data_IF_899724515528
#
_entry.id   IF_899724515528
#
_cell.length_a   1.000
_cell.length_b   1.000
_cell.length_c   1.000
_cell.angle_alpha   90.00
_cell.angle_beta   90.00
_cell.angle_gamma   90.00
#
_symmetry.space_group_name_H-M   'P 1'
#
loop_
_entity.id
_entity.type
_entity.pdbx_description
1 polymer ?
#
# COMPACT_ATOMS: atom_id res chain seq x y z
N UNK A 1 -11.90 12.04 -3.92
CA UNK A 1 -10.28 11.53 -4.01
C UNK A 1 -10.25 9.84 -3.36
N UNK A 2 -9.54 9.09 -3.91
CA UNK A 2 -9.10 8.01 -3.21
C UNK A 2 -8.18 8.07 -2.01
N UNK A 3 -8.20 7.24 -0.87
CA UNK A 3 -6.62 6.84 -0.20
C UNK A 3 -5.76 5.71 0.15
N UNK A 4 -4.64 5.53 0.41
CA UNK A 4 -3.86 4.98 0.77
C UNK A 4 -3.34 4.83 2.53
N UNK A 5 -3.39 3.46 2.53
CA UNK A 5 -2.74 3.75 3.83
C UNK A 5 -2.29 2.11 3.85
N UNK A 6 -0.39 2.23 4.51
CA UNK A 6 -0.11 0.78 4.29
C UNK A 6 0.71 0.64 5.42
N UNK A 7 1.00 -0.09 6.37
CA UNK A 7 2.15 -0.68 7.59
C UNK A 7 2.69 -1.30 7.20
N UNK A 8 4.16 -1.86 7.51
CA UNK A 8 4.53 -3.22 8.09
C UNK A 8 5.28 -3.17 9.16
N UNK A 9 5.32 -4.25 10.03
CA UNK A 9 5.73 -3.59 11.68
C UNK A 9 6.64 -4.79 12.34
N UNK A 10 7.59 -4.85 12.68
CA UNK A 10 8.42 -5.65 13.30
C UNK A 10 7.83 -6.97 14.40
N UNK A 11 6.65 -6.43 14.67
CA UNK A 11 5.81 -7.26 15.83
C UNK A 11 4.38 -7.59 14.81
N UNK A 12 3.68 -8.55 14.61
CA UNK A 12 2.54 -8.78 14.10
C UNK A 12 1.46 -8.99 15.33
N UNK A 13 1.76 -9.09 16.28
CA UNK A 13 0.99 -8.96 17.54
C UNK A 13 0.45 -7.93 17.52
N UNK A 14 1.10 -6.64 17.46
CA UNK A 14 1.23 -5.12 17.75
C UNK A 14 0.38 -4.14 16.70
N UNK A 15 0.40 -4.57 15.83
CA UNK A 15 0.08 -4.48 14.30
C UNK A 15 -1.16 -3.31 14.57
N UNK A 16 -2.66 -3.81 15.43
CA UNK A 16 -3.35 -3.10 15.94
C UNK A 16 -3.42 -1.91 16.88
N UNK A 17 -2.20 -1.69 17.67
CA UNK A 17 -1.62 -0.92 18.23
C UNK A 17 -1.02 0.30 17.51
N UNK A 18 -0.48 -0.33 16.68
CA UNK A 18 0.08 0.79 15.73
C UNK A 18 -0.39 1.34 15.25
N UNK A 19 -1.85 0.95 14.31
CA UNK A 19 -2.75 2.01 13.54
C UNK A 19 -3.37 2.53 14.70
N UNK A 20 -4.05 2.04 15.87
CA UNK A 20 -4.52 2.86 17.10
C UNK A 20 -3.80 4.03 17.18
N UNK A 21 -2.47 4.27 16.97
CA UNK A 21 -1.99 5.04 17.55
C UNK A 21 -1.62 5.97 16.23
N UNK A 22 -2.10 5.94 15.38
CA UNK A 22 -2.43 6.47 13.71
C UNK A 22 -3.64 7.59 14.14
N UNK A 23 -4.61 6.96 14.62
CA UNK A 23 -5.35 7.89 15.39
C UNK A 23 -5.79 9.21 15.37
N UNK A 24 -6.51 10.25 14.79
CA UNK A 24 -6.06 11.45 14.57
C UNK A 24 -5.26 11.70 13.90
N UNK A 25 -4.18 11.47 12.95
CA UNK A 25 -3.12 11.29 12.47
C UNK A 25 -3.34 11.13 10.97
N UNK A 26 -4.03 9.85 10.53
CA UNK A 26 -4.25 9.64 8.77
C UNK A 26 -5.96 9.67 8.89
N UNK A 27 -5.68 9.84 7.59
CA UNK A 27 -7.75 9.84 7.04
C UNK A 27 -8.06 8.58 5.95
N UNK A 28 -8.88 7.93 6.77
CA UNK A 28 -9.17 6.87 5.98
C UNK A 28 -10.26 6.98 5.03
N UNK A 29 -10.26 8.26 4.47
CA UNK A 29 -11.66 8.93 3.17
C UNK A 29 -10.92 10.55 3.46
N UNK A 30 -10.22 10.69 1.82
CA UNK A 30 -10.37 12.10 1.34
C UNK A 30 -11.53 12.48 0.28
N UNK A 31 -12.46 13.67 0.69
CA UNK A 31 -13.63 14.24 0.22
C UNK A 31 -14.64 13.17 0.04
N UNK A 32 -15.34 12.99 -1.42
CA UNK A 32 -16.68 12.39 -0.87
C UNK A 32 -16.25 10.58 -0.75
N UNK A 33 -17.53 10.57 -0.06
CA UNK A 33 -17.74 8.99 0.26
C UNK A 33 -17.88 8.00 -0.78
N UNK A 34 -16.63 7.07 0.12
CA UNK A 34 -16.36 6.36 -0.76
C UNK A 34 -17.34 5.00 -0.87
N UNK A 35 -17.58 4.26 -1.82
CA UNK A 35 -18.36 3.05 -2.19
C UNK A 35 -17.10 2.19 -2.67
N UNK A 36 -15.91 1.93 -2.99
CA UNK A 36 -15.08 0.73 -2.88
C UNK A 36 -14.05 0.72 -1.65
N UNK A 37 -14.28 -0.01 -0.49
CA UNK A 37 -13.29 0.02 0.85
C UNK A 37 -12.57 -1.37 0.44
N UNK A 38 -11.03 -1.74 1.08
CA UNK A 38 -10.83 -2.40 1.37
C UNK A 38 -9.16 -2.76 1.59
N UNK A 39 -8.91 -3.55 2.81
CA UNK A 39 -7.81 -4.21 3.09
C UNK A 39 -7.73 -5.34 2.94
N UNK A 40 -5.81 -5.56 2.38
CA UNK A 40 -5.56 -6.45 2.35
C UNK A 40 -4.73 -6.29 3.93
N UNK A 41 -4.57 -8.06 4.16
CA UNK A 41 -3.43 -8.33 5.30
C UNK A 41 -2.63 -9.67 5.52
N UNK A 42 -1.79 -10.11 6.18
CA UNK A 42 -1.72 -11.40 6.03
C UNK A 42 -1.86 -12.32 7.38
N UNK A 43 -1.76 -13.34 6.81
CA UNK A 43 -1.86 -14.24 8.50
C UNK A 43 -0.84 -16.05 7.73
N UNK A 44 -0.17 -15.91 8.93
CA UNK A 44 1.02 -17.20 8.46
C UNK A 44 1.68 -16.56 6.77
N UNK A 45 1.43 -18.24 5.70
CA UNK A 45 1.34 -17.38 4.40
C UNK A 45 0.35 -17.40 3.44
N UNK A 46 -1.02 -16.83 3.69
CA UNK A 46 -2.24 -16.52 3.28
C UNK A 46 -2.30 -14.89 3.67
N UNK A 47 -2.51 -14.45 2.43
CA UNK A 47 -3.01 -12.61 1.97
C UNK A 47 -4.86 -12.77 2.11
N UNK A 48 -5.20 -12.21 3.12
CA UNK A 48 -6.90 -12.07 3.89
C UNK A 48 -7.23 -10.79 3.41
N UNK A 49 -8.06 -10.74 2.25
CA UNK A 49 -8.70 -9.48 1.88
C UNK A 49 -10.33 -9.39 2.58
N UNK A 50 -10.40 -8.02 3.19
CA UNK A 50 -11.74 -7.70 3.51
C UNK A 50 -12.38 -6.41 2.50
N UNK A 51 -13.46 -6.46 2.55
CA UNK A 51 -14.30 -5.48 1.59
C UNK A 51 -15.21 -4.84 2.81
N UNK A 52 -15.49 -3.65 2.95
CA UNK A 52 -15.95 -2.57 3.77
C UNK A 52 -17.51 -2.14 2.74
N UNK A 53 -18.53 -2.36 3.58
CA UNK A 53 -19.87 -1.63 2.77
C UNK A 53 -19.53 0.32 3.04
N UNK A 54 -20.23 0.83 2.64
CA UNK A 54 -19.82 2.50 2.29
C UNK A 54 -20.73 2.84 3.00
N UNK A 55 -21.60 2.70 3.71
CA UNK A 55 -22.39 2.77 5.09
C UNK A 55 -21.29 2.69 6.54
N UNK A 56 -20.41 2.00 6.56
CA UNK A 56 -19.85 1.66 7.99
C UNK A 56 -18.70 2.84 8.39
N UNK A 57 -19.09 3.18 9.71
CA UNK A 57 -17.90 3.88 10.54
C UNK A 57 -16.28 3.06 10.34
N UNK A 58 -15.65 3.32 9.47
CA UNK A 58 -14.25 3.26 9.96
C UNK A 58 -13.22 3.66 10.53
N UNK A 59 -13.13 2.67 11.17
CA UNK A 59 -11.59 3.36 12.21
C UNK A 59 -10.02 2.91 11.84
N UNK A 60 -9.22 3.26 12.46
CA UNK A 60 -7.86 2.39 11.80
C UNK A 60 -7.89 1.05 13.00
N UNK A 61 -8.35 0.90 13.77
CA UNK A 61 -8.56 -0.03 14.47
C UNK A 61 -9.50 -1.48 13.79
N UNK A 62 -10.57 -1.34 12.93
CA UNK A 62 -11.52 -1.36 12.27
C UNK A 62 -10.63 -2.25 11.38
N UNK A 63 -9.65 -1.91 10.68
CA UNK A 63 -8.64 -2.17 9.71
C UNK A 63 -8.09 -3.43 9.94
N UNK A 64 -7.50 -3.24 11.38
CA UNK A 64 -6.69 -4.65 11.76
C UNK A 64 -7.51 -6.12 11.87
N UNK A 65 -6.47 -7.10 10.97
CA UNK A 65 -6.99 -8.37 11.42
C UNK A 65 -7.20 -8.85 12.17
N UNK A 66 -8.39 -9.87 13.02
CA UNK A 66 -8.40 -10.61 13.90
C UNK A 66 -7.18 -11.12 14.30
N UNK A 67 -5.86 -11.55 13.60
CA UNK A 67 -5.02 -12.28 13.76
C UNK A 67 -3.49 -11.60 13.62
N UNK A 68 -2.48 -11.98 14.20
CA UNK A 68 -0.65 -11.63 14.06
C UNK A 68 -0.75 -11.20 12.27
N UNK A 69 -0.36 -9.84 12.04
CA UNK A 69 -0.21 -9.59 10.60
C UNK A 69 0.86 -9.09 10.56
N UNK A 70 2.56 -9.03 10.03
CA UNK A 70 3.49 -8.55 9.89
C UNK A 70 3.26 -6.97 8.95
N UNK A 71 1.89 -7.08 7.90
CA UNK A 71 1.61 -5.79 7.09
C UNK A 71 0.29 -6.04 6.98
N UNK A 72 0.06 -4.37 6.44
CA UNK A 72 -1.48 -4.10 6.07
C UNK A 72 -1.20 -3.21 4.79
N UNK A 73 -2.44 -3.30 3.86
CA UNK A 73 -2.37 -2.73 2.88
C UNK A 73 -3.99 -1.77 2.48
N UNK A 74 -4.28 -0.68 3.40
CA UNK A 74 -5.67 -0.20 3.05
C UNK A 74 -5.83 0.84 1.89
N UNK A 75 -7.09 0.63 1.08
CA UNK A 75 -7.30 1.32 -0.11
C UNK A 75 -9.35 1.99 0.15
N UNK A 76 -9.29 3.25 -0.03
CA UNK A 76 -10.69 3.34 -0.26
C UNK A 76 -10.85 4.36 -1.25
N UNK A 77 -11.63 4.33 -2.13
CA UNK A 77 -12.18 5.17 -3.48
C UNK A 77 -13.22 5.31 -3.87
N UNK A 78 -13.55 5.80 -5.01
CA UNK A 78 -14.57 5.40 -5.68
C UNK A 78 -14.90 4.60 -6.86
N UNK A 79 -15.76 3.92 -7.16
CA UNK A 79 -15.46 3.17 -8.29
C UNK A 79 -17.09 3.53 -8.98
N UNK A 80 -16.82 3.61 -10.47
CA UNK A 80 -18.23 4.09 -11.38
C UNK A 80 -19.18 3.10 -11.01
N UNK A 81 -20.48 3.57 -11.05
CA UNK A 81 -21.85 2.85 -11.59
C UNK A 81 -21.29 1.72 -12.82
N UNK A 82 -21.82 0.69 -12.17
CA UNK A 82 -22.13 -0.54 -13.32
C UNK A 82 -20.29 -1.37 -13.24
N UNK A 83 -19.15 -1.30 -12.04
CA UNK A 83 -18.51 -2.06 -12.39
C UNK A 83 -18.29 -2.73 -10.83
N UNK A 84 -17.88 -4.05 -11.01
CA UNK A 84 -18.28 -4.94 -9.88
C UNK A 84 -16.87 -4.66 -8.63
N UNK A 85 -17.82 -4.37 -7.67
CA UNK A 85 -16.87 -4.04 -6.21
C UNK A 85 -15.95 -5.29 -6.09
N UNK A 86 -16.34 -6.37 -6.51
CA UNK A 86 -15.87 -7.88 -5.97
C UNK A 86 -14.18 -7.69 -6.84
N UNK A 87 -13.99 -6.82 -8.08
CA UNK A 87 -13.14 -7.48 -8.85
C UNK A 87 -12.58 -5.74 -8.45
N UNK A 88 -12.71 -4.73 -8.75
CA UNK A 88 -12.53 -3.55 -8.68
C UNK A 88 -12.05 -2.72 -7.45
N UNK A 89 -12.29 -3.23 -5.95
CA UNK A 89 -12.04 -2.72 -5.11
C UNK A 89 -10.36 -3.74 -4.45
N UNK A 90 -9.82 -2.39 -4.42
CA UNK A 90 -8.43 -2.40 -3.96
C UNK A 90 -8.65 -2.95 -2.10
N UNK A 91 -7.07 -3.46 -2.22
CA UNK A 91 -5.95 -3.69 -3.02
C UNK A 91 -6.50 -4.91 -3.48
N UNK A 92 -5.52 -5.05 -4.93
CA UNK A 92 -5.36 -6.14 -5.66
C UNK A 92 -4.39 -7.46 -5.16
N UNK A 93 -4.94 -8.87 -4.59
CA UNK A 93 -3.93 -9.80 -4.70
C UNK A 93 -3.27 -10.53 -5.72
N UNK A 94 -2.03 -10.62 -5.77
CA UNK A 94 -1.99 -11.95 -6.82
C UNK A 94 -0.80 -12.79 -5.73
N UNK A 95 -0.45 -14.48 -5.48
CA UNK A 95 0.43 -14.98 -4.47
C UNK A 95 0.19 -14.17 -3.10
N UNK A 96 1.17 -13.79 -2.68
CA UNK A 96 1.45 -13.03 -1.69
C UNK A 96 1.41 -11.55 -1.73
N UNK A 97 1.45 -11.17 -3.61
CA UNK A 97 1.54 -9.41 -2.86
C UNK A 97 0.12 -8.81 -3.10
N UNK A 98 0.28 -7.93 -2.15
CA UNK A 98 -0.76 -7.18 -2.26
C UNK A 98 -0.39 -5.57 -2.94
N UNK A 99 -1.18 -5.30 -3.90
CA UNK A 99 -1.00 -3.85 -4.43
C UNK A 99 -2.31 -2.97 -4.73
N UNK A 100 -1.94 -1.53 -4.26
CA UNK A 100 -2.56 -0.37 -4.47
C UNK A 100 -2.32 0.64 -5.59
N UNK A 101 -2.68 1.51 -6.25
CA UNK A 101 -2.60 2.66 -6.86
C UNK A 101 -3.63 3.69 -6.62
N UNK A 102 -3.00 4.82 -6.15
CA UNK A 102 -3.80 6.30 -6.00
C UNK A 102 -3.20 7.02 -7.22
N UNK A 103 -4.62 8.18 -8.09
CA UNK A 103 -4.23 8.69 -8.58
C UNK A 103 -5.11 8.53 -10.00
N UNK A 104 -4.87 8.62 -11.24
CA UNK A 104 -4.93 8.27 -12.66
C UNK A 104 -4.25 8.74 -13.87
N UNK A 105 -4.85 8.40 -15.01
CA UNK A 105 -4.00 8.58 -16.00
C UNK A 105 -5.00 9.18 -17.13
N UNK A 106 -5.27 10.41 -17.95
CA UNK A 106 -6.30 10.70 -18.09
C UNK A 106 -6.08 10.66 -19.57
N UNK A 107 -7.40 9.61 -20.04
CA UNK A 107 -7.58 8.91 -21.36
C UNK A 107 -6.52 7.22 -21.05
N UNK A 108 -6.81 7.03 -20.41
CA UNK A 108 -6.35 6.07 -20.05
C UNK A 108 -6.74 4.55 -20.75
N UNK A 109 -7.88 4.64 -21.59
CA UNK A 109 -8.33 3.65 -22.49
C UNK A 109 -7.31 3.76 -23.70
N UNK A 110 -6.39 5.00 -24.28
CA UNK A 110 -5.58 4.47 -25.20
C UNK A 110 -4.68 3.92 -24.66
N UNK A 111 -4.05 3.65 -23.38
CA UNK A 111 -3.35 2.82 -22.77
C UNK A 111 -3.37 1.49 -22.29
N UNK A 112 -4.68 1.22 -22.10
CA UNK A 112 -5.38 -0.03 -21.92
C UNK A 112 -5.30 -1.09 -22.78
N UNK A 113 -5.32 -1.28 -24.13
CA UNK A 113 -4.82 -2.38 -25.32
C UNK A 113 -3.21 -2.57 -25.56
N UNK A 114 -2.32 -1.36 -25.72
CA UNK A 114 -1.08 -1.49 -25.63
C UNK A 114 -0.96 -2.51 -24.38
N UNK A 115 -0.57 -1.67 -23.17
CA UNK A 115 -0.11 -2.58 -21.96
C UNK A 115 -0.59 -3.60 -21.33
N UNK A 116 -2.16 -4.07 -21.95
CA UNK A 116 -2.31 -5.72 -21.91
C UNK A 116 -2.14 -6.75 -22.76
N UNK A 117 -1.75 -5.96 -24.10
CA UNK A 117 -1.10 -6.63 -25.10
C UNK A 117 0.90 -7.04 -24.97
N UNK A 118 1.58 -6.20 -23.93
CA UNK A 118 2.40 -5.82 -23.22
C UNK A 118 2.48 -7.61 -22.25
N UNK A 119 1.24 -7.80 -22.00
CA UNK A 119 1.63 -8.88 -20.68
C UNK A 119 1.60 -10.28 -21.11
N UNK A 120 2.27 -11.33 -20.83
CA UNK A 120 2.13 -12.51 -20.56
C UNK A 120 0.73 -12.87 -20.61
N UNK A 121 0.46 -14.15 -21.39
CA UNK A 121 -1.07 -14.31 -21.58
C UNK A 121 -1.47 -14.71 -20.30
N UNK A 122 -1.08 -15.51 -19.31
CA UNK A 122 -1.29 -16.03 -18.00
C UNK A 122 -1.32 -14.75 -16.86
N UNK A 123 -0.84 -13.72 -17.42
CA UNK A 123 -1.09 -11.87 -16.40
C UNK A 123 -1.85 -11.82 -16.81
N UNK A 124 -1.99 -11.47 -18.25
CA UNK A 124 -3.52 -11.21 -19.00
C UNK A 124 -4.73 -11.32 -18.74
N UNK A 125 -4.28 -12.82 -18.20
CA UNK A 125 -6.21 -13.16 -17.75
C UNK A 125 -6.35 -13.20 -16.27
N UNK A 126 -5.16 -12.57 -15.72
CA UNK A 126 -5.69 -12.21 -14.22
C UNK A 126 -6.50 -11.11 -13.74
N UNK A 127 -6.34 -9.96 -15.20
CA UNK A 127 -7.08 -8.69 -15.24
C UNK A 127 -8.20 -8.96 -15.57
N UNK A 128 -8.90 -8.84 -14.31
CA UNK A 128 -10.61 -9.40 -14.26
C UNK A 128 -11.62 -7.95 -14.34
N UNK A 129 -11.10 -7.11 -13.50
CA UNK A 129 -11.56 -6.00 -13.43
C UNK A 129 -10.75 -4.67 -14.81
N UNK A 130 -11.73 -3.33 -14.32
CA UNK A 130 -12.29 -2.47 -15.22
C UNK A 130 -11.12 -1.30 -15.07
N UNK A 131 -10.57 -1.13 -13.76
CA UNK A 131 -9.62 0.09 -13.22
C UNK A 131 -8.13 -0.28 -14.34
N UNK A 132 -7.56 1.36 -13.59
CA UNK A 132 -6.07 1.45 -14.02
C UNK A 132 -5.61 0.55 -13.32
N UNK A 133 -5.98 0.26 -11.94
CA UNK A 133 -4.85 -0.19 -10.69
C UNK A 133 -4.04 -1.85 -10.46
N UNK A 134 -5.52 -2.55 -11.07
CA UNK A 134 -5.18 -4.06 -11.62
C UNK A 134 -4.59 -4.56 -12.65
N UNK A 135 -4.41 -3.32 -13.69
CA UNK A 135 -3.56 -3.68 -14.77
C UNK A 135 -1.94 -3.04 -14.71
N UNK A 136 -2.12 -2.02 -13.66
CA UNK A 136 -0.66 -1.71 -13.20
C UNK A 136 -0.03 -2.44 -12.54
N UNK A 137 -0.80 -3.22 -11.60
CA UNK A 137 -0.33 -4.31 -10.90
C UNK A 137 0.28 -5.57 -11.70
N UNK A 138 -0.47 -5.86 -12.63
CA UNK A 138 -0.36 -6.90 -13.23
C UNK A 138 0.99 -6.41 -14.05
N UNK A 139 1.34 -5.07 -14.73
CA UNK A 139 2.87 -4.97 -15.13
C UNK A 139 3.86 -4.92 -14.07
N UNK A 140 3.62 -4.57 -12.74
CA UNK A 140 4.15 -5.24 -11.67
C UNK A 140 4.51 -6.13 -11.60
N UNK A 141 4.19 -7.29 -11.57
CA UNK A 141 4.02 -8.84 -11.13
C UNK A 141 5.06 -9.11 -12.60
N UNK A 142 4.39 -8.70 -13.61
CA UNK A 142 5.20 -8.84 -14.81
C UNK A 142 6.98 -8.64 -14.92
N UNK A 143 6.93 -7.80 -15.05
CA UNK A 143 8.67 -7.17 -14.11
C UNK A 143 9.33 -8.29 -12.80
N UNK A 144 8.53 -8.80 -12.21
CA UNK A 144 9.22 -9.27 -10.98
C UNK A 144 9.22 -10.43 -11.69
N UNK A 145 8.30 -11.22 -12.87
CA UNK A 145 8.63 -12.23 -13.11
C UNK A 145 9.63 -12.35 -14.20
N UNK A 146 9.94 -11.22 -14.97
CA UNK A 146 11.46 -11.43 -16.05
C UNK A 146 12.37 -10.92 -15.03
N UNK A 147 12.71 -10.78 -13.79
CA UNK A 147 13.93 -10.83 -13.35
C UNK A 147 13.61 -12.43 -12.49
N UNK A 148 13.03 -13.14 -12.49
CA UNK A 148 12.46 -14.78 -11.89
C UNK A 148 12.19 -14.32 -10.38
N UNK A 149 11.93 -13.66 -9.77
CA UNK A 149 11.58 -13.37 -8.40
C UNK A 149 10.10 -12.67 -7.68
N UNK A 150 8.89 -13.11 -8.78
CA UNK A 150 7.45 -13.03 -7.94
C UNK A 150 7.45 -13.76 -6.98
N UNK A 151 7.81 -14.69 -6.57
CA UNK A 151 7.57 -15.37 -5.32
C UNK A 151 8.96 -15.30 -4.68
N UNK A 152 9.83 -14.55 -4.71
CA UNK A 152 10.98 -15.03 -3.75
C UNK A 152 11.11 -14.84 -2.66
N UNK A 153 11.12 -15.51 -1.43
CA UNK A 153 10.84 -15.01 0.31
C UNK A 153 12.05 -14.01 0.33
N UNK A 154 13.25 -14.29 -0.38
CA UNK A 154 14.54 -13.61 0.02
C UNK A 154 14.46 -11.93 -0.92
N UNK A 155 13.19 -11.84 -2.01
CA UNK A 155 13.51 -10.30 -2.05
C UNK A 155 13.98 -8.99 -1.70
N UNK A 156 14.94 -8.47 -2.13
CA UNK A 156 15.28 -7.55 -1.61
C UNK A 156 14.70 -6.07 -1.76
N UNK A 157 14.23 -5.61 -0.46
CA UNK A 157 13.22 -4.16 -0.66
C UNK A 157 13.61 -3.77 -1.78
N UNK A 158 14.82 -3.27 -1.81
CA UNK A 158 15.76 -2.02 -2.80
C UNK A 158 15.47 -2.93 -4.59
N UNK A 159 15.33 -3.92 -4.48
CA UNK A 159 14.72 -4.52 -5.96
C UNK A 159 13.22 -4.35 -6.47
N UNK A 160 12.51 -4.90 -5.04
CA UNK A 160 11.06 -4.56 -5.17
C UNK A 160 10.49 -2.99 -5.49
N UNK A 161 11.46 -2.08 -4.57
CA UNK A 161 11.36 -0.70 -4.98
C UNK A 161 11.48 -0.01 -6.39
N UNK A 162 12.83 -0.73 -6.78
CA UNK A 162 13.40 -0.10 -8.33
C UNK A 162 11.94 -1.00 -9.27
N UNK A 163 11.86 -2.19 -8.94
CA UNK A 163 10.38 -2.87 -10.04
C UNK A 163 9.19 -1.53 -9.61
N UNK A 164 8.90 -1.11 -8.65
CA UNK A 164 7.84 -0.66 -8.51
C UNK A 164 8.15 0.68 -9.13
N UNK A 165 9.36 1.81 -9.16
CA UNK A 165 9.40 2.90 -9.91
C UNK A 165 9.12 2.80 -11.25
N UNK A 166 10.04 1.41 -12.09
CA UNK A 166 10.20 1.28 -13.94
C UNK A 166 8.66 1.14 -13.77
N UNK A 167 7.88 0.16 -12.77
CA UNK A 167 6.76 0.26 -13.35
C UNK A 167 5.50 1.84 -13.53
N UNK A 168 5.89 2.65 -12.61
CA UNK A 168 5.17 4.20 -12.75
C UNK A 168 5.88 4.28 -14.02
N UNK A 169 7.61 4.67 -14.33
CA UNK A 169 8.41 5.18 -15.25
C UNK A 169 7.40 4.78 -16.80
N UNK A 170 7.40 3.56 -17.18
CA UNK A 170 6.84 2.30 -18.09
C UNK A 170 4.84 3.23 -18.27
N UNK A 171 4.76 2.86 -17.56
CA UNK A 171 2.93 3.99 -17.96
C UNK A 171 3.20 5.06 -17.96
N UNK A 172 4.06 6.03 -17.45
CA UNK A 172 4.08 7.71 -17.78
C UNK A 172 4.63 7.61 -19.19
N UNK A 173 5.70 7.25 -19.11
CA UNK A 173 6.05 7.04 -20.61
C UNK A 173 5.24 6.84 -21.90
N UNK A 174 3.86 5.28 -21.56
CA UNK A 174 3.08 4.69 -22.42
C UNK A 174 2.10 6.03 -22.53
N UNK A 175 1.82 7.20 -21.36
CA UNK A 175 0.62 7.83 -21.39
C UNK A 175 1.05 8.73 -22.82
N UNK A 176 3.05 9.35 -22.61
CA UNK A 176 3.41 10.57 -23.47
C UNK A 176 3.52 10.13 -24.86
N UNK A 177 3.58 8.84 -24.86
CA UNK A 177 3.46 8.04 -26.45
C UNK A 177 2.16 8.15 -27.03
N UNK A 178 1.43 7.72 -26.19
CA UNK A 178 -0.01 7.97 -26.76
C UNK A 178 -0.59 9.41 -26.63
N UNK A 179 -0.18 10.00 -26.52
CA UNK A 179 -0.16 11.65 -27.03
C UNK A 179 -0.79 12.06 -25.31
N UNK A 180 -0.74 11.94 -24.11
CA UNK A 180 -1.73 12.12 -23.12
C UNK A 180 -0.92 13.41 -22.61
N UNK A 181 -1.56 14.49 -22.89
CA UNK A 181 -1.56 15.99 -22.41
C UNK A 181 -0.83 16.01 -20.64
N UNK A 182 -1.63 15.63 -20.20
CA UNK A 182 -1.18 15.69 -18.59
C UNK A 182 -0.20 14.44 -17.89
N UNK A 183 0.72 15.26 -17.45
CA UNK A 183 1.77 14.00 -16.15
C UNK A 183 0.55 12.84 -15.54
N UNK A 184 0.85 12.05 -15.71
CA UNK A 184 -0.16 11.05 -14.93
C UNK A 184 0.50 11.03 -13.56
N UNK A 185 -0.73 11.06 -12.49
CA UNK A 185 -0.61 10.72 -11.06
C UNK A 185 -0.71 9.22 -10.52
N UNK A 186 0.41 8.66 -10.24
CA UNK A 186 0.77 7.50 -9.93
C UNK A 186 1.45 6.92 -8.92
N UNK A 187 0.55 7.19 -7.70
CA UNK A 187 0.86 6.40 -6.68
C UNK A 187 1.35 5.17 -6.25
N UNK A 188 1.85 4.57 -6.16
CA UNK A 188 1.79 2.75 -5.83
C UNK A 188 2.01 2.59 -4.82
N UNK A 189 1.96 1.18 -4.24
CA UNK A 189 1.97 0.97 -3.02
C UNK A 189 1.59 -0.82 -3.21
N UNK A 190 3.04 -1.43 -3.28
CA UNK A 190 2.70 -2.93 -3.10
C UNK A 190 4.01 -3.24 -1.26
N UNK A 191 3.20 -4.73 -1.32
CA UNK A 191 3.53 -4.96 0.13
C UNK A 191 3.50 -6.98 -0.36
N UNK A 192 4.51 -7.68 0.56
CA UNK A 192 4.37 -8.81 0.09
C UNK A 192 4.02 -9.85 1.55
N UNK A 193 4.37 -9.15 2.56
CA UNK A 193 3.94 -9.25 3.79
C UNK A 193 5.45 -9.13 4.61
N UNK A 194 6.60 -9.24 3.99
CA UNK A 194 7.45 -9.61 4.10
C UNK A 194 9.02 -8.18 3.93
N UNK A 195 8.13 -7.19 3.20
CA UNK A 195 8.54 -5.72 2.78
C UNK A 195 7.39 -4.85 1.95
N UNK A 196 7.75 -3.57 2.26
CA UNK A 196 6.60 -2.97 1.42
C UNK A 196 7.72 -1.68 0.79
N UNK A 197 6.96 -1.23 -0.68
CA UNK A 197 7.10 -0.75 -1.72
C UNK A 197 6.19 0.55 -1.81
N UNK A 198 6.53 1.87 -1.91
CA UNK A 198 5.84 2.46 -1.85
C UNK A 198 6.55 4.33 -3.14
N UNK A 199 5.53 4.00 -4.15
CA UNK A 199 6.15 5.08 -5.17
C UNK A 199 5.29 6.19 -5.48
N UNK A 200 5.96 7.52 -5.84
CA UNK A 200 5.22 9.08 -5.97
C UNK A 200 5.74 9.17 -6.91
N UNK A 201 4.38 9.29 -7.89
CA UNK A 201 4.53 10.04 -9.44
C UNK A 201 3.28 10.63 -9.83
N UNK A 202 3.59 11.82 -9.98
CA UNK A 202 2.69 13.50 -10.41
C UNK A 202 2.80 13.82 -9.17
N UNK A 203 1.59 14.39 -8.55
CA UNK A 203 1.10 15.66 -7.98
C UNK A 203 0.78 14.96 -6.60
N UNK A 204 -0.17 13.97 -6.49
CA UNK A 204 -0.71 13.80 -5.15
C UNK A 204 0.82 13.40 -3.76
N UNK A 205 0.33 13.82 -2.88
CA UNK A 205 1.22 13.48 -1.99
C UNK A 205 1.21 11.94 -1.67
N UNK A 206 2.30 11.40 -1.50
CA UNK A 206 2.31 10.45 -0.12
C UNK A 206 3.59 10.76 0.60
N UNK A 207 2.92 9.90 2.06
CA UNK A 207 3.66 10.40 3.31
C UNK A 207 4.52 9.17 3.78
N UNK A 208 5.32 8.77 4.49
CA UNK A 208 5.92 8.23 4.96
C UNK A 208 6.70 7.96 6.57
N UNK A 209 6.20 7.69 7.60
CA UNK A 209 6.88 7.51 8.97
C UNK A 209 6.98 6.06 9.36
N UNK A 210 7.95 6.74 10.38
CA UNK A 210 8.78 5.24 10.87
C UNK A 210 8.26 5.81 12.58
N UNK A 211 7.46 4.58 13.42
CA UNK A 211 6.79 4.61 15.13
C UNK A 211 7.96 3.50 15.71
N UNK A 212 8.90 4.17 16.26
CA UNK A 212 9.78 3.69 17.15
C UNK A 212 9.17 3.43 18.69
N UNK A 213 9.21 2.74 19.18
CA UNK A 213 8.90 2.07 20.75
C UNK A 213 7.36 2.78 20.67
N UNK A 214 6.75 2.48 22.10
CA UNK A 214 6.36 3.57 22.55
C UNK A 214 6.44 2.81 24.52
N UNK A 215 6.11 3.70 25.47
CA UNK A 215 6.51 3.53 26.86
C UNK A 215 5.07 3.02 26.77
N UNK A 216 3.68 3.47 26.37
CA UNK A 216 2.64 3.71 27.01
C UNK A 216 1.52 2.95 25.28
N UNK A 217 0.58 2.43 25.96
CA UNK A 217 -0.60 1.84 24.76
C UNK A 217 -2.17 1.57 25.45
N UNK A 218 -2.98 2.34 25.10
CA UNK A 218 -4.21 2.70 25.37
C UNK A 218 -5.09 1.25 25.31
N UNK A 219 -4.43 0.41 24.52
CA UNK A 219 -5.35 -1.13 24.02
C UNK A 219 -4.75 -1.99 24.94
N UNK A 220 -3.73 -2.05 25.24
CA UNK A 220 -2.89 -2.86 25.78
C UNK A 220 -2.73 -2.80 27.61
N UNK A 221 -3.31 -1.27 27.97
CA UNK A 221 -3.50 -1.17 29.41
C UNK A 221 -1.75 -1.04 29.56
N UNK A 222 -0.88 -0.61 29.08
CA UNK A 222 0.48 0.07 29.15
C UNK A 222 0.62 1.16 29.34
N UNK A 223 0.78 1.99 30.55
CA UNK A 223 1.23 2.67 31.01
C UNK A 223 3.26 3.10 31.29
N UNK A 224 3.66 4.67 31.71
CA UNK A 224 4.86 4.47 32.02
C UNK A 224 5.31 3.85 33.99
N UNK A 225 3.95 3.43 34.20
CA UNK A 225 4.10 3.07 35.23
C UNK A 225 4.08 1.71 35.77
N UNK A 226 4.24 1.23 34.07
CA UNK A 226 3.71 -0.57 34.04
C UNK A 226 5.32 -1.26 34.44
N UNK A 227 5.42 -2.11 35.33
CA UNK A 227 6.50 -2.49 35.17
C UNK A 227 7.20 -3.63 34.29
N UNK A 228 8.58 -3.20 34.22
CA UNK A 228 9.28 -3.71 32.71
C UNK A 228 9.11 -5.22 32.71
N UNK A 229 9.05 -5.66 33.90
CA UNK A 229 8.83 -7.11 33.91
C UNK A 229 7.53 -7.97 33.17
N UNK A 230 6.73 -6.51 33.21
CA UNK A 230 5.63 -7.41 32.33
C UNK A 230 5.84 -7.28 30.90
N UNK A 231 5.68 -8.46 30.19
CA UNK A 231 5.96 -8.49 28.59
C UNK A 231 5.94 -8.11 27.49
N UNK A 232 3.88 -7.54 27.63
CA UNK A 232 3.83 -6.50 26.56
C UNK A 232 4.64 -5.06 26.71
N UNK A 233 5.18 -4.45 28.06
CA UNK A 233 5.93 -3.56 28.18
C UNK A 233 7.15 -3.82 27.21
N UNK A 234 7.95 -4.75 27.06
CA UNK A 234 8.89 -5.34 26.33
C UNK A 234 8.81 -5.21 24.66
N UNK A 235 7.76 -5.52 24.58
CA UNK A 235 7.62 -5.83 23.20
C UNK A 235 6.88 -4.82 23.00
N UNK A 236 6.39 -3.71 23.22
CA UNK A 236 6.19 -2.08 23.40
C UNK A 236 7.35 -1.47 22.85
N UNK A 237 8.22 -1.96 23.61
CA UNK A 237 9.40 -0.37 24.22
C UNK A 237 9.95 -1.19 22.34
N UNK A 238 10.52 -2.23 21.95
CA UNK A 238 11.39 -2.73 21.15
C UNK A 238 10.13 -2.74 19.83
N UNK A 239 9.08 -2.84 19.33
CA UNK A 239 8.40 -2.57 17.96
C UNK A 239 8.82 -1.57 17.28
N UNK A 240 8.83 -1.66 16.18
CA UNK A 240 9.42 -0.46 14.82
C UNK A 240 7.96 -1.18 14.35
N UNK A 241 7.96 0.30 13.49
CA UNK A 241 6.51 -0.21 12.25
C UNK A 241 7.01 1.14 11.31
N UNK A 242 6.94 1.08 9.48
CA UNK A 242 7.07 2.15 8.93
C UNK A 242 5.87 1.98 8.16
N UNK A 243 4.51 3.20 8.26
CA UNK A 243 4.02 3.56 7.60
C UNK A 243 3.91 4.42 6.39
N UNK A 244 3.06 4.44 5.45
CA UNK A 244 3.17 5.20 4.42
C UNK A 244 2.23 5.50 4.32
N UNK A 245 1.11 6.97 3.68
CA UNK A 245 -0.36 7.07 3.84
C UNK A 245 -0.54 8.33 2.70
N UNK A 246 -0.97 8.61 1.96
CA UNK A 246 -1.86 9.33 1.11
C UNK A 246 -2.49 10.45 1.50
N UNK A 247 -3.08 10.45 2.73
CA UNK A 247 -4.50 11.61 3.49
C UNK A 247 -3.82 11.20 4.79
N UNK A 248 -3.75 12.30 5.44
CA UNK A 248 -2.95 13.17 7.32
C UNK A 248 -4.17 14.12 6.97
N UNK A 249 -4.62 14.25 8.88
CA UNK A 249 -4.89 14.92 9.44
C UNK A 249 -4.18 16.21 9.76
N UNK A 250 -2.92 15.37 9.89
CA UNK A 250 -1.61 16.51 10.33
C UNK A 250 -0.24 16.01 9.68
N UNK A 251 0.23 16.49 9.61
CA UNK A 251 1.98 16.65 8.49
C UNK A 251 2.58 16.38 9.54
N UNK A 252 2.89 16.54 10.87
CA UNK A 252 3.78 16.44 11.67
C UNK A 252 4.27 14.63 11.88
N UNK A 253 5.59 14.90 12.37
CA UNK A 253 5.79 13.28 12.41
C UNK A 253 6.06 12.29 11.41
N UNK A 254 5.71 13.10 9.87
CA UNK A 254 5.58 12.90 8.45
C UNK A 254 6.47 12.95 7.79
N UNK A 255 7.28 12.36 6.50
CA UNK A 255 8.06 12.41 5.84
C UNK A 255 7.51 12.68 4.51
N UNK A 256 7.06 13.82 3.47
CA UNK A 256 6.67 13.98 2.33
C UNK A 256 7.38 12.58 1.19
N UNK A 257 7.38 12.27 0.39
CA UNK A 257 7.99 11.43 -0.48
C UNK A 257 8.30 12.54 -1.82
N UNK A 258 9.53 12.44 -1.96
CA UNK A 258 9.44 13.39 -3.08
C UNK A 258 8.65 12.76 -4.59
N UNK A 259 8.28 13.97 -5.65
CA UNK A 259 8.25 13.68 -6.75
C UNK A 259 9.43 12.72 -7.32
N UNK A 260 8.53 11.46 -8.09
CA UNK A 260 9.25 10.42 -8.88
C UNK A 260 10.13 9.64 -7.85
N UNK A 261 10.31 9.73 -6.70
CA UNK A 261 10.63 9.07 -5.86
C UNK A 261 10.08 8.09 -5.38
N UNK A 262 10.66 6.61 -5.09
CA UNK A 262 10.11 5.57 -4.20
C UNK A 262 11.13 5.13 -2.83
N UNK A 263 10.28 4.70 -1.99
CA UNK A 263 10.50 4.43 -0.73
C UNK A 263 10.50 2.18 -0.84
N UNK A 264 11.42 2.17 -0.15
CA UNK A 264 11.08 0.29 0.18
C UNK A 264 11.90 0.33 1.47
N UNK A 265 11.01 -0.80 2.06
CA UNK A 265 11.51 -0.86 3.33
C UNK A 265 11.30 -2.49 3.76
N UNK A 266 12.42 -3.16 4.16
CA UNK A 266 12.20 -4.89 4.35
C UNK A 266 12.21 -4.83 5.87
N UNK A 267 12.42 -6.11 6.09
CA UNK A 267 12.22 -7.09 7.57
C UNK A 267 12.90 -6.40 8.65
N UNK A 268 14.11 -5.30 8.07
CA UNK A 268 14.53 -4.76 8.90
C UNK A 268 14.24 -3.85 9.42
N UNK A 269 12.72 -3.02 8.70
CA UNK A 269 12.42 -1.80 8.96
C UNK A 269 13.06 -0.57 8.76
N UNK A 270 14.06 -0.72 7.84
CA UNK A 270 15.20 0.38 6.89
C UNK A 270 14.83 0.93 5.89
N UNK A 271 14.89 2.41 6.01
CA UNK A 271 14.34 3.56 5.01
C UNK A 271 15.24 3.21 3.79
N UNK A 272 14.70 3.08 2.40
CA UNK A 272 15.59 2.96 0.91
C UNK A 272 14.90 4.06 0.50
N UNK A 273 15.69 5.01 0.09
CA UNK A 273 14.71 5.93 -0.72
C UNK A 273 15.57 5.32 -2.54
N UNK A 274 15.23 5.32 -3.66
CA UNK A 274 15.58 5.66 -4.75
C UNK A 274 14.75 6.52 -5.11
N UNK A 275 15.82 7.60 -5.70
CA UNK A 275 15.60 8.51 -6.78
C UNK A 275 15.01 8.23 -7.95
N UNK A 276 13.90 8.54 -8.48
CA UNK A 276 13.69 8.76 -10.11
C UNK A 276 13.98 9.55 -10.74
N UNK A 277 14.53 9.66 -11.86
CA UNK A 277 14.96 10.16 -12.81
C UNK A 277 14.11 9.98 -13.57
#
# INVERSE_FOLDING_TARGET
MSVILAALTSDPNLLRCELHRLQGQVLLQAGPKANALGVGAYAQEEVLLRRFSSGEELTLDSLAPPHESEALLFHAGQLPVGLSLEENTQPFRSRRWLFAHQGGVRGFELLRAPLLESLPDHLRRQVRGGTEGELLFAVFLKRLRELGRTEDPRLEAEVAGRVLADTAREVARAAVQAGVARTPTLNLVATNGTLLAATRYGEQPLYCTRLEGSAECELCEVTPATPDTRPSVGAHRRRRTVVVASALKRTSGWVELAHGHTLSVGPELQLHELSGT
#
